data_IF_624877643140
#
_entry.id   IF_624877643140
#
_cell.length_a   1.000
_cell.length_b   1.000
_cell.length_c   1.000
_cell.angle_alpha   90.00
_cell.angle_beta   90.00
_cell.angle_gamma   90.00
#
_symmetry.space_group_name_H-M   'P 1'
#
loop_
_entity.id
_entity.type
_entity.pdbx_description
1 polymer ?
#
# COMPACT_ATOMS: atom_id res chain seq x y z
N UNK A 1 14.35 -30.18 -22.66
CA UNK A 1 12.79 -29.76 -22.09
C UNK A 1 13.53 -28.46 -21.59
N UNK A 2 12.37 -27.48 -22.03
CA UNK A 2 12.97 -26.47 -21.48
C UNK A 2 13.55 -26.18 -19.57
N UNK A 3 14.22 -25.01 -19.59
CA UNK A 3 15.07 -25.41 -18.29
C UNK A 3 14.25 -23.75 -17.75
N UNK A 4 13.65 -24.11 -16.76
CA UNK A 4 12.93 -23.07 -15.71
C UNK A 4 13.42 -23.03 -14.51
N UNK A 5 13.93 -21.31 -14.44
CA UNK A 5 15.02 -21.24 -13.25
C UNK A 5 14.24 -20.16 -12.45
N UNK A 6 14.02 -19.49 -11.26
CA UNK A 6 14.05 -18.66 -10.42
C UNK A 6 14.73 -18.31 -9.85
N UNK A 7 15.40 -16.92 -9.91
CA UNK A 7 16.61 -16.34 -9.75
C UNK A 7 16.31 -14.83 -9.36
N UNK A 8 17.59 -14.35 -8.39
CA UNK A 8 17.32 -13.25 -8.18
C UNK A 8 17.79 -11.93 -9.76
N UNK A 9 17.28 -10.64 -9.83
CA UNK A 9 17.73 -10.30 -10.99
C UNK A 9 18.95 -9.96 -11.61
N UNK A 10 19.22 -9.27 -12.21
CA UNK A 10 20.85 -9.15 -12.63
C UNK A 10 20.52 -8.07 -13.89
N UNK A 11 21.55 -6.86 -13.56
CA UNK A 11 21.21 -5.65 -14.51
C UNK A 11 20.88 -6.19 -15.64
N UNK A 12 21.29 -6.83 -16.51
CA UNK A 12 21.28 -7.40 -17.50
C UNK A 12 19.82 -7.76 -18.06
N UNK A 13 19.29 -8.73 -17.08
CA UNK A 13 17.58 -8.98 -17.48
C UNK A 13 16.82 -7.39 -17.75
N UNK A 14 17.40 -6.80 -17.41
CA UNK A 14 16.42 -5.05 -17.61
C UNK A 14 15.44 -4.87 -18.74
N UNK A 15 16.62 -5.35 -20.25
CA UNK A 15 16.16 -5.35 -21.27
C UNK A 15 14.79 -5.51 -21.84
N UNK A 16 15.15 -7.24 -21.58
CA UNK A 16 13.94 -8.06 -21.82
C UNK A 16 13.00 -8.03 -21.11
N UNK A 17 12.86 -7.57 -19.27
CA UNK A 17 11.83 -7.92 -18.81
C UNK A 17 10.99 -6.15 -19.13
N UNK A 18 11.65 -5.42 -19.36
CA UNK A 18 10.99 -3.89 -19.73
C UNK A 18 10.27 -4.33 -20.91
N UNK A 19 10.42 -5.32 -22.18
CA UNK A 19 10.16 -5.29 -23.47
C UNK A 19 8.76 -5.82 -22.92
N UNK A 20 8.58 -6.95 -22.36
CA UNK A 20 7.26 -7.66 -21.48
C UNK A 20 6.33 -7.01 -20.99
N UNK A 21 6.81 -6.22 -20.26
CA UNK A 21 6.20 -5.03 -19.47
C UNK A 21 5.80 -3.80 -20.01
N UNK A 22 6.13 -3.12 -21.15
CA UNK A 22 5.81 -2.30 -21.97
C UNK A 22 3.84 -2.42 -22.55
N UNK A 23 3.64 -3.41 -22.79
CA UNK A 23 2.36 -4.05 -22.96
C UNK A 23 1.32 -3.84 -21.87
N UNK A 24 1.61 -3.83 -20.46
CA UNK A 24 0.98 -4.20 -19.27
C UNK A 24 -0.55 -3.21 -19.34
N UNK A 25 0.34 -2.19 -19.65
CA UNK A 25 -1.35 -1.05 -19.96
C UNK A 25 -0.52 -0.17 -21.10
N UNK A 26 -1.96 0.74 -21.57
CA UNK A 26 -1.78 1.88 -22.11
C UNK A 26 -0.80 2.98 -22.43
N UNK A 27 -0.29 3.23 -21.37
CA UNK A 27 0.91 3.98 -20.83
C UNK A 27 2.28 3.39 -20.36
N UNK A 28 2.09 2.23 -20.16
CA UNK A 28 3.67 1.05 -20.47
C UNK A 28 3.38 0.67 -19.24
N UNK A 29 4.20 0.31 -18.28
CA UNK A 29 4.58 0.10 -17.23
C UNK A 29 5.80 0.92 -16.14
N UNK A 30 4.84 0.84 -14.64
CA UNK A 30 5.80 1.49 -13.90
C UNK A 30 7.51 0.93 -13.45
N UNK A 31 7.71 -0.54 -13.59
CA UNK A 31 8.55 -1.15 -13.74
C UNK A 31 9.76 -0.41 -14.22
N UNK A 32 10.03 0.28 -15.10
CA UNK A 32 11.25 1.15 -15.65
C UNK A 32 11.54 2.11 -14.93
N UNK A 33 10.59 2.76 -14.00
CA UNK A 33 11.10 4.13 -13.06
C UNK A 33 11.56 3.22 -11.69
N UNK A 34 11.42 2.17 -11.64
CA UNK A 34 11.54 1.74 -10.16
C UNK A 34 12.72 0.17 -10.25
N UNK A 35 12.92 0.06 -11.39
CA UNK A 35 13.97 -1.46 -11.53
C UNK A 35 15.00 -0.84 -10.96
N UNK A 36 16.17 0.06 -11.21
CA UNK A 36 17.03 0.33 -10.33
C UNK A 36 17.35 0.78 -9.06
N UNK A 37 16.02 1.07 -8.51
CA UNK A 37 15.57 0.78 -6.81
C UNK A 37 15.58 -0.35 -6.40
N UNK A 38 14.92 -1.24 -7.41
CA UNK A 38 14.08 -2.46 -6.89
C UNK A 38 15.48 -3.52 -6.54
N UNK A 39 16.33 -3.42 -7.86
CA UNK A 39 17.65 -3.78 -8.05
C UNK A 39 18.82 -4.08 -7.04
N UNK A 40 18.97 -2.78 -6.43
CA UNK A 40 19.66 -2.32 -5.28
C UNK A 40 19.33 -2.06 -3.70
N UNK A 41 18.11 -2.60 -3.76
CA UNK A 41 17.51 -2.28 -2.43
C UNK A 41 17.31 -3.19 -1.26
N UNK A 42 18.54 -3.29 0.20
CA UNK A 42 19.06 -4.20 1.03
C UNK A 42 18.06 -4.53 1.24
N UNK A 43 16.22 -3.89 1.40
CA UNK A 43 15.61 -4.41 2.36
C UNK A 43 14.13 -5.71 1.55
N UNK A 44 14.39 -5.77 -0.05
CA UNK A 44 14.18 -6.20 -0.75
C UNK A 44 14.33 -7.42 -1.44
N UNK A 45 14.31 -8.04 -2.33
CA UNK A 45 15.01 -9.02 -3.98
C UNK A 45 13.86 -8.59 -5.07
N UNK A 46 14.67 -8.78 -6.06
CA UNK A 46 13.75 -9.02 -7.38
C UNK A 46 13.99 -10.06 -8.10
N UNK A 47 13.06 -10.74 -8.31
CA UNK A 47 12.97 -11.73 -8.70
C UNK A 47 12.95 -11.69 -10.22
N UNK A 48 13.83 -12.59 -11.10
CA UNK A 48 13.13 -12.95 -12.20
C UNK A 48 12.69 -14.64 -12.88
N UNK A 49 12.04 -15.34 -13.55
CA UNK A 49 11.66 -16.27 -14.26
C UNK A 49 12.26 -16.16 -15.51
N UNK A 50 13.12 -17.21 -15.44
CA UNK A 50 13.80 -17.16 -17.07
C UNK A 50 13.40 -18.96 -17.60
N UNK A 51 13.72 -19.02 -18.81
CA UNK A 51 13.73 -19.84 -19.68
C UNK A 51 14.66 -19.88 -20.52
N UNK A 52 15.47 -21.28 -20.16
CA UNK A 52 16.42 -21.60 -20.84
C UNK A 52 17.55 -20.46 -21.10
N UNK A 53 17.33 -19.59 -20.16
CA UNK A 53 17.82 -18.44 -19.86
C UNK A 53 17.47 -16.74 -19.85
N UNK A 54 16.45 -17.06 -20.91
CA UNK A 54 15.56 -16.00 -21.35
C UNK A 54 15.23 -15.36 -19.98
N UNK A 55 14.85 -13.95 -19.65
CA UNK A 55 13.83 -13.59 -18.86
C UNK A 55 12.41 -13.65 -19.45
N UNK A 56 11.17 -13.90 -18.64
CA UNK A 56 10.18 -14.15 -19.20
C UNK A 56 8.99 -14.09 -17.60
N UNK A 57 9.94 -13.79 -16.84
CA UNK A 57 8.70 -13.20 -15.57
C UNK A 57 9.51 -12.17 -14.78
N UNK A 58 8.63 -11.48 -13.92
CA UNK A 58 9.85 -10.34 -12.68
C UNK A 58 8.32 -10.57 -11.43
N UNK A 59 8.65 -10.27 -10.37
CA UNK A 59 8.35 -10.27 -9.19
C UNK A 59 9.23 -9.57 -8.00
N UNK A 60 8.52 -8.49 -7.19
CA UNK A 60 9.53 -8.13 -6.05
C UNK A 60 9.04 -8.77 -4.04
N UNK A 61 9.43 -8.68 -3.67
CA UNK A 61 9.50 -8.66 -2.28
C UNK A 61 9.66 -7.50 -2.03
N UNK A 62 9.38 -7.06 -0.90
CA UNK A 62 10.67 -5.97 0.32
C UNK A 62 9.88 -6.31 1.56
N UNK A 63 10.44 -6.13 2.79
CA UNK A 63 10.40 -5.63 4.07
C UNK A 63 9.59 -4.06 4.60
N UNK A 64 8.73 -3.96 4.91
CA UNK A 64 8.01 -3.39 5.32
C UNK A 64 8.54 -2.60 6.93
N UNK A 65 8.82 -4.22 7.62
CA UNK A 65 9.26 -3.88 8.95
C UNK A 65 9.95 -4.99 8.87
N UNK A 66 10.46 -5.25 9.86
CA UNK A 66 11.19 -6.59 10.30
C UNK A 66 10.24 -8.02 10.38
N UNK A 67 9.19 -8.02 10.34
CA UNK A 67 8.26 -9.30 10.47
C UNK A 67 7.16 -9.04 9.58
N UNK A 68 7.19 -8.18 8.81
CA UNK A 68 6.01 -7.70 7.76
C UNK A 68 6.32 -7.46 6.11
N UNK A 69 6.41 -8.12 5.58
CA UNK A 69 6.53 -8.24 3.89
C UNK A 69 5.40 -8.18 3.04
N UNK A 70 6.04 -6.98 2.08
CA UNK A 70 5.06 -6.95 0.70
C UNK A 70 5.00 -7.40 -0.60
N UNK A 71 4.88 -7.78 -1.10
CA UNK A 71 4.88 -8.77 -2.74
C UNK A 71 3.91 -7.60 -3.23
N UNK A 72 4.78 -7.53 -4.63
CA UNK A 72 4.73 -6.64 -5.46
C UNK A 72 5.34 -6.93 -6.87
N UNK A 73 4.90 -6.27 -8.19
CA UNK A 73 5.85 -6.14 -9.26
C UNK A 73 5.76 -7.56 -9.82
N UNK A 74 4.41 -8.16 -9.68
CA UNK A 74 4.52 -9.59 -10.39
C UNK A 74 3.79 -9.25 -12.01
N UNK A 75 4.97 -9.92 -12.81
CA UNK A 75 4.73 -10.19 -14.30
C UNK A 75 4.87 -11.15 -15.20
N UNK A 76 4.09 -11.60 -16.26
CA UNK A 76 4.61 -12.84 -17.21
C UNK A 76 4.26 -12.79 -18.22
N UNK A 77 5.25 -12.45 -19.01
CA UNK A 77 5.48 -12.21 -20.57
C UNK A 77 4.03 -13.41 -21.14
N UNK A 78 3.45 -12.19 -21.98
CA UNK A 78 2.04 -13.08 -21.99
C UNK A 78 2.24 -13.94 -23.28
N UNK A 79 3.84 -14.62 -23.45
CA UNK A 79 3.65 -15.70 -24.69
C UNK A 79 4.17 -17.23 -23.96
N UNK A 80 4.62 -16.63 -22.37
CA UNK A 80 4.94 -17.69 -21.83
C UNK A 80 3.84 -17.77 -20.64
N UNK A 81 2.99 -17.60 -20.73
CA UNK A 81 1.51 -17.67 -19.66
C UNK A 81 1.28 -19.13 -19.27
N UNK A 82 0.65 -19.54 -18.95
CA UNK A 82 0.08 -21.04 -18.15
C UNK A 82 0.96 -21.74 -17.80
N UNK A 83 2.38 -21.65 -17.88
CA UNK A 83 3.10 -22.60 -17.51
C UNK A 83 3.56 -22.54 -15.80
N UNK A 84 3.04 -21.65 -15.34
CA UNK A 84 3.35 -21.98 -13.87
C UNK A 84 4.01 -20.68 -13.37
N UNK A 85 4.56 -19.81 -14.04
CA UNK A 85 5.49 -18.74 -14.11
C UNK A 85 5.08 -18.04 -12.44
N UNK A 86 4.12 -17.51 -12.89
CA UNK A 86 3.43 -16.72 -11.76
C UNK A 86 3.85 -17.16 -10.24
N UNK A 87 3.27 -18.68 -10.08
CA UNK A 87 3.17 -19.33 -9.03
C UNK A 87 4.42 -19.61 -8.61
N UNK A 88 5.67 -20.05 -9.24
CA UNK A 88 7.35 -20.28 -9.11
C UNK A 88 7.41 -18.70 -8.42
N UNK A 89 7.16 -17.66 -9.21
CA UNK A 89 7.41 -16.88 -8.65
C UNK A 89 6.74 -16.32 -7.27
N UNK A 90 5.69 -16.17 -7.12
CA UNK A 90 5.00 -15.99 -5.96
C UNK A 90 5.50 -16.87 -4.89
N UNK A 91 6.16 -18.31 -4.86
CA UNK A 91 6.27 -19.29 -3.45
C UNK A 91 7.69 -18.92 -3.77
N UNK A 92 8.84 -18.28 -4.74
CA UNK A 92 9.85 -17.77 -4.65
C UNK A 92 10.45 -16.51 -3.46
N UNK A 93 9.02 -15.43 -3.29
CA UNK A 93 8.63 -14.11 -2.99
C UNK A 93 8.37 -15.09 -1.08
N UNK A 94 7.60 -15.85 -0.84
CA UNK A 94 7.21 -16.51 0.33
C UNK A 94 8.62 -16.89 1.04
N UNK A 95 9.19 -17.86 -0.06
CA UNK A 95 10.34 -18.30 0.78
C UNK A 95 11.58 -17.02 1.20
N UNK A 96 11.73 -15.97 0.02
CA UNK A 96 12.55 -14.80 0.52
C UNK A 96 11.92 -14.19 2.05
N UNK A 97 10.48 -14.06 1.50
CA UNK A 97 9.82 -12.98 3.10
C UNK A 97 10.34 -14.06 4.66
N UNK A 98 10.18 -15.16 4.13
CA UNK A 98 10.66 -16.46 5.82
C UNK A 98 11.80 -15.71 5.94
N UNK A 99 12.83 -16.20 5.01
CA UNK A 99 14.09 -16.13 5.24
C UNK A 99 14.46 -14.75 5.85
N UNK A 100 13.79 -13.63 5.56
CA UNK A 100 14.56 -12.29 6.34
C UNK A 100 13.41 -12.43 7.47
N UNK A 101 12.84 -13.35 8.19
CA UNK A 101 12.13 -13.00 9.02
C UNK A 101 11.28 -12.28 9.16
N UNK A 102 10.16 -12.54 8.04
CA UNK A 102 8.50 -12.38 7.94
C UNK A 102 7.57 -13.19 8.72
N UNK A 103 6.84 -12.79 9.26
CA UNK A 103 5.83 -13.37 10.05
C UNK A 103 4.36 -13.08 9.01
N UNK A 104 4.52 -12.15 8.37
CA UNK A 104 3.03 -11.40 7.69
C UNK A 104 3.72 -11.16 5.83
N UNK A 105 2.71 -11.31 5.41
CA UNK A 105 3.17 -11.17 4.03
C UNK A 105 1.81 -10.41 3.44
N UNK A 106 1.96 -9.53 3.10
CA UNK A 106 0.75 -8.46 2.37
C UNK A 106 0.84 -8.14 1.01
N UNK A 107 -0.22 -8.08 0.22
CA UNK A 107 -0.14 -7.21 -1.45
C UNK A 107 -1.39 -7.17 -1.45
N UNK A 108 -1.64 -6.12 -2.83
CA UNK A 108 -2.58 -5.81 -3.54
C UNK A 108 -2.69 -5.36 -4.63
N UNK A 109 -3.99 -5.78 -5.31
CA UNK A 109 -4.15 -6.23 -6.54
C UNK A 109 -5.85 -5.44 -6.97
N UNK A 110 -6.23 -5.27 -8.30
CA UNK A 110 -7.59 -4.74 -8.32
C UNK A 110 -8.42 -6.04 -8.17
N UNK A 111 -9.40 -5.81 -7.86
CA UNK A 111 -10.48 -6.54 -7.67
C UNK A 111 -10.94 -7.60 -8.67
N UNK A 112 -11.17 -6.58 -9.66
CA UNK A 112 -11.34 -7.21 -11.68
C UNK A 112 -10.20 -8.60 -12.04
N UNK A 113 -8.97 -8.46 -10.96
CA UNK A 113 -7.75 -9.15 -11.71
C UNK A 113 -8.17 -10.52 -11.36
N UNK A 114 -9.03 -11.28 -11.74
CA UNK A 114 -9.58 -12.70 -11.69
C UNK A 114 -8.01 -13.34 -11.44
N UNK A 115 -7.24 -13.77 -12.52
CA UNK A 115 -5.93 -14.35 -11.86
C UNK A 115 -4.79 -14.04 -11.54
N UNK A 116 -4.78 -12.97 -10.83
CA UNK A 116 -3.63 -12.59 -9.37
C UNK A 116 -5.03 -12.81 -8.11
N UNK A 117 -6.06 -12.63 -8.02
CA UNK A 117 -6.88 -13.02 -6.69
C UNK A 117 -6.91 -14.05 -7.19
N UNK A 118 -7.24 -15.62 -8.00
CA UNK A 118 -7.06 -17.00 -7.85
C UNK A 118 -5.40 -17.53 -7.67
N UNK A 119 -4.34 -16.61 -7.39
CA UNK A 119 -3.41 -17.34 -7.35
C UNK A 119 -2.78 -16.63 -6.34
N UNK A 120 -3.28 -15.58 -5.38
CA UNK A 120 -3.36 -15.35 -4.11
C UNK A 120 -3.85 -16.11 -2.87
N UNK A 121 -5.60 -16.42 -3.23
CA UNK A 121 -6.02 -17.39 -2.75
C UNK A 121 -5.98 -18.93 -2.85
N UNK A 122 -5.07 -19.61 -3.77
CA UNK A 122 -4.39 -20.47 -3.50
C UNK A 122 -2.82 -20.45 -2.82
N UNK A 123 -2.42 -19.25 -2.90
CA UNK A 123 -1.24 -19.23 -1.85
C UNK A 123 -1.61 -19.36 -0.17
N UNK A 124 -2.90 -19.16 -0.36
CA UNK A 124 -3.87 -19.20 1.52
C UNK A 124 -3.18 -17.77 2.00
N UNK A 125 -3.74 -17.19 0.96
CA UNK A 125 -3.66 -15.60 1.18
C UNK A 125 -5.64 -15.32 1.48
N UNK A 126 -5.77 -14.29 3.12
CA UNK A 126 -6.88 -14.55 2.63
C UNK A 126 -7.00 -12.45 2.87
N UNK A 127 -8.62 -12.64 1.51
CA UNK A 127 -8.64 -10.57 1.84
C UNK A 127 -9.05 -10.41 3.28
N UNK A 128 -8.02 -8.98 3.63
CA UNK A 128 -8.86 -8.30 4.77
C UNK A 128 -8.58 -6.97 4.72
N UNK A 129 -9.01 -6.36 3.55
CA UNK A 129 -9.41 -5.34 3.24
C UNK A 129 -9.94 -5.16 1.55
N UNK A 130 -10.35 -3.96 1.61
CA UNK A 130 -10.17 -3.17 -0.07
C UNK A 130 -10.89 -1.82 0.42
N UNK A 131 -10.33 -1.16 -0.73
CA UNK A 131 -10.70 0.66 -0.90
C UNK A 131 -10.83 0.82 -2.02
N UNK A 132 -11.53 1.99 -2.53
CA UNK A 132 -12.01 2.68 -3.63
C UNK A 132 -11.40 4.03 -3.68
N UNK A 133 -10.74 4.07 -4.48
CA UNK A 133 -9.97 5.94 -4.67
C UNK A 133 -10.99 7.28 -5.04
N UNK A 134 -11.06 7.64 -3.90
CA UNK A 134 -11.36 8.85 -4.03
C UNK A 134 -10.79 9.85 -3.98
N UNK A 135 -10.69 11.24 -4.83
CA UNK A 135 -9.88 12.58 -5.42
C UNK A 135 -11.18 13.62 -5.30
N UNK A 136 -10.29 14.61 -4.44
CA UNK A 136 -10.88 15.81 -4.33
C UNK A 136 -10.03 16.98 -4.71
N UNK A 137 -10.90 18.06 -5.51
CA UNK A 137 -10.06 19.40 -5.57
C UNK A 137 -9.97 20.29 -4.35
N UNK A 138 -8.51 20.68 -3.96
CA UNK A 138 -8.76 21.94 -2.93
C UNK A 138 -9.39 22.87 -2.90
N UNK A 139 -9.86 23.26 -1.48
CA UNK A 139 -10.52 24.51 -1.25
C UNK A 139 -10.07 25.61 -0.98
N UNK A 140 -9.64 26.48 -1.41
CA UNK A 140 -8.94 27.55 -1.01
C UNK A 140 -10.28 28.71 -0.84
N UNK A 141 -11.15 28.68 -0.40
CA UNK A 141 -12.22 29.34 -0.32
C UNK A 141 -13.08 28.60 0.30
N UNK A 142 -13.68 28.85 1.49
CA UNK A 142 -14.30 28.25 2.85
C UNK A 142 -15.74 28.51 1.79
N UNK A 143 -16.54 27.73 1.85
CA UNK A 143 -18.12 28.03 1.58
C UNK A 143 -18.91 28.69 3.04
N UNK A 144 -19.86 29.43 2.80
CA UNK A 144 -20.39 30.08 3.99
C UNK A 144 -21.22 29.03 4.86
N UNK A 145 -21.34 28.02 4.31
CA UNK A 145 -21.98 26.78 5.21
C UNK A 145 -21.21 26.18 5.90
N UNK A 146 -19.53 26.39 6.40
CA UNK A 146 -18.40 25.88 6.67
C UNK A 146 -17.95 26.50 7.98
N UNK A 147 -18.62 28.18 7.83
CA UNK A 147 -18.66 28.73 8.86
C UNK A 147 -19.37 28.42 10.34
N UNK A 148 -18.40 28.33 11.69
CA UNK A 148 -18.84 28.18 12.48
C UNK A 148 -18.69 26.00 13.21
N UNK A 149 -18.23 25.66 12.02
CA UNK A 149 -18.25 24.20 12.43
C UNK A 149 -17.02 23.92 12.88
N UNK A 150 -16.81 22.90 14.18
CA UNK A 150 -15.94 22.10 14.57
C UNK A 150 -14.67 21.94 13.63
N UNK A 151 -13.87 22.12 14.50
CA UNK A 151 -12.53 21.60 13.57
C UNK A 151 -12.10 20.55 13.65
N UNK A 152 -11.01 19.36 13.00
CA UNK A 152 -10.06 19.00 13.66
C UNK A 152 -8.90 19.04 14.45
N UNK A 153 -8.51 18.88 15.27
CA UNK A 153 -7.37 19.20 15.66
C UNK A 153 -5.92 18.15 15.48
N UNK A 154 -5.16 18.67 15.41
CA UNK A 154 -3.70 17.54 15.22
C UNK A 154 -3.62 16.99 16.67
N UNK A 155 -3.12 15.32 16.58
CA UNK A 155 -3.31 14.79 17.87
C UNK A 155 -1.95 14.99 17.89
N UNK A 156 -1.65 15.14 19.67
CA UNK A 156 -0.54 15.39 20.22
C UNK A 156 -0.01 13.88 21.12
N UNK A 157 1.07 13.84 21.63
CA UNK A 157 1.47 13.06 22.17
C UNK A 157 0.31 12.37 23.37
N UNK A 158 -0.26 13.46 24.16
CA UNK A 158 -0.78 13.34 24.73
C UNK A 158 -2.44 12.36 24.52
N UNK A 159 -2.95 12.21 23.30
CA UNK A 159 -4.27 11.83 22.52
C UNK A 159 -3.40 10.20 22.14
N UNK A 160 -2.60 9.89 22.45
CA UNK A 160 -2.38 8.43 21.84
C UNK A 160 -2.73 7.34 22.62
N UNK A 161 -3.36 7.42 23.99
CA UNK A 161 -4.14 6.28 24.93
C UNK A 161 -5.62 6.71 24.41
N UNK A 162 -6.10 7.18 24.21
CA UNK A 162 -7.26 8.07 23.56
C UNK A 162 -7.89 7.26 22.10
N UNK A 163 -6.46 7.41 21.25
CA UNK A 163 -6.67 7.24 19.96
C UNK A 163 -6.66 5.29 20.19
N UNK A 164 -5.58 4.87 20.81
CA UNK A 164 -5.95 3.49 20.82
C UNK A 164 -6.84 2.89 21.58
N UNK A 165 -7.15 3.34 22.23
CA UNK A 165 -8.66 3.24 22.92
C UNK A 165 -10.15 3.27 22.03
N UNK A 166 -10.28 4.45 21.30
CA UNK A 166 -11.02 4.49 19.59
C UNK A 166 -10.96 3.48 18.89
N UNK A 167 -9.21 3.29 18.40
CA UNK A 167 -9.23 1.75 17.35
C UNK A 167 -9.81 0.65 17.63
N UNK A 168 -9.57 0.33 19.28
CA UNK A 168 -9.86 -1.19 20.01
C UNK A 168 -11.50 -1.15 19.90
N UNK A 169 -12.21 0.41 20.02
CA UNK A 169 -13.88 0.45 20.27
C UNK A 169 -14.19 -0.03 18.80
N UNK A 170 -13.77 0.57 17.86
CA UNK A 170 -14.14 0.70 16.54
C UNK A 170 -14.73 -0.25 16.00
N UNK A 171 -15.66 -0.40 15.05
CA UNK A 171 -16.17 -1.39 14.07
C UNK A 171 -15.78 -1.02 12.31
N UNK A 172 -14.74 0.06 12.37
CA UNK A 172 -14.40 0.40 11.16
C UNK A 172 -12.74 -0.05 10.86
N UNK A 173 -12.05 -0.32 12.29
CA UNK A 173 -10.55 0.02 12.12
C UNK A 173 -10.54 -1.85 12.01
N UNK A 174 -11.01 -3.10 12.37
CA UNK A 174 -11.08 -4.35 12.07
C UNK A 174 -11.50 -5.10 10.62
N UNK A 175 -12.59 -3.69 10.50
CA UNK A 175 -13.16 -4.09 8.87
C UNK A 175 -12.58 -3.56 7.54
N UNK A 176 -11.35 -2.84 7.69
CA UNK A 176 -10.61 -2.54 6.90
C UNK A 176 -9.01 -2.83 7.09
N UNK A 177 -9.00 -4.48 8.07
CA UNK A 177 -7.85 -5.18 8.93
C UNK A 177 -6.77 -4.58 9.68
N UNK A 178 -7.47 -3.35 10.16
CA UNK A 178 -6.27 -2.96 10.96
C UNK A 178 -5.16 -1.74 10.22
N UNK A 179 -5.21 -1.75 8.97
CA UNK A 179 -4.35 -1.41 7.61
C UNK A 179 -4.47 0.21 7.90
N UNK A 180 -3.06 0.22 7.67
CA UNK A 180 -3.38 1.85 7.08
C UNK A 180 -2.34 1.92 5.89
N UNK A 181 -3.19 2.66 4.90
CA UNK A 181 -2.47 2.78 3.29
C UNK A 181 -1.98 3.96 3.16
N UNK A 182 -0.52 3.61 2.19
CA UNK A 182 -0.02 4.84 2.10
C UNK A 182 0.39 4.04 0.24
N UNK A 183 -0.44 5.30 -0.61
CA UNK A 183 -1.20 4.65 -1.92
C UNK A 183 -1.02 2.89 -1.96
N UNK A 184 -0.69 1.96 -2.81
CA UNK A 184 -0.87 0.86 -2.71
C UNK A 184 -0.13 0.13 -1.85
N UNK A 185 0.58 0.53 -0.88
CA UNK A 185 0.81 -0.47 0.58
C UNK A 185 0.09 0.00 1.41
N UNK A 186 -0.50 -1.46 2.35
CA UNK A 186 -1.03 -1.20 3.40
C UNK A 186 0.14 -1.54 4.40
N UNK A 187 0.05 -0.90 5.69
CA UNK A 187 0.86 -0.75 7.01
C UNK A 187 0.12 -1.37 8.49
N UNK A 188 0.13 -2.11 9.00
CA UNK A 188 -0.52 -2.32 10.13
C UNK A 188 -0.44 -1.24 10.79
N UNK A 189 -1.44 -0.78 11.87
CA UNK A 189 -1.45 0.17 12.14
C UNK A 189 -1.11 -0.35 13.62
N UNK A 190 -0.27 -0.32 14.12
CA UNK A 190 0.69 -0.43 15.32
C UNK A 190 0.90 0.75 16.43
N UNK A 191 1.27 0.71 17.72
CA UNK A 191 1.73 1.88 18.52
C UNK A 191 2.79 2.97 18.21
N UNK A 192 3.71 1.85 17.60
CA UNK A 192 4.82 2.51 17.04
C UNK A 192 4.59 3.20 15.61
N UNK A 193 3.51 2.97 14.77
CA UNK A 193 3.36 3.54 13.88
C UNK A 193 2.61 4.60 14.44
N UNK A 194 1.74 4.49 15.36
CA UNK A 194 0.59 5.77 15.57
C UNK A 194 1.66 7.15 16.46
N UNK A 195 2.63 6.38 16.99
CA UNK A 195 3.55 7.33 17.80
C UNK A 195 4.12 8.31 16.68
N UNK A 196 5.02 7.69 15.55
CA UNK A 196 5.60 8.18 14.02
C UNK A 196 4.53 9.25 13.54
N UNK A 197 3.52 8.44 13.43
CA UNK A 197 2.35 9.72 12.79
C UNK A 197 2.03 10.89 13.54
N UNK A 198 1.52 10.98 14.71
CA UNK A 198 1.68 12.04 15.67
C UNK A 198 2.93 12.51 15.48
N UNK A 199 3.44 12.26 15.70
CA UNK A 199 5.10 12.74 15.75
C UNK A 199 5.14 13.54 14.83
N UNK A 200 5.15 13.00 13.98
CA UNK A 200 5.00 13.54 12.29
C UNK A 200 3.49 14.59 11.94
N UNK A 201 3.51 15.02 12.68
CA UNK A 201 1.93 15.80 12.86
C UNK A 201 1.00 15.25 11.60
N UNK A 202 1.10 13.68 11.59
CA UNK A 202 -0.16 13.13 10.46
C UNK A 202 -1.15 12.49 10.99
N UNK A 203 -2.05 12.87 12.22
CA UNK A 203 -2.83 12.08 12.79
C UNK A 203 -4.27 13.45 13.10
N UNK A 204 -5.59 13.70 12.50
CA UNK A 204 -5.88 14.52 12.90
C UNK A 204 -7.36 14.51 13.71
N UNK A 205 -7.88 14.73 14.54
CA UNK A 205 -9.07 14.05 15.92
C UNK A 205 -9.82 14.81 16.09
N UNK A 206 -11.17 14.64 16.13
CA UNK A 206 -12.07 15.18 16.17
C UNK A 206 -12.36 14.66 17.59
N UNK A 207 -12.76 15.71 18.68
CA UNK A 207 -13.75 15.55 20.22
C UNK A 207 -14.99 16.05 20.20
N UNK A 208 -15.80 15.23 21.03
CA UNK A 208 -17.51 15.81 21.55
C UNK A 208 -17.39 15.44 22.89
N UNK A 209 -17.81 16.35 23.37
CA UNK A 209 -17.82 15.51 24.58
C UNK A 209 -17.10 15.24 25.33
N UNK A 210 -15.60 15.48 24.87
CA UNK A 210 -13.97 15.42 25.54
C UNK A 210 -13.76 13.89 25.47
N UNK A 211 -14.71 13.42 24.35
CA UNK A 211 -14.27 11.59 23.43
C UNK A 211 -13.97 12.05 22.35
N UNK A 212 -12.95 11.19 21.49
CA UNK A 212 -12.92 11.08 20.19
C UNK A 212 -13.92 10.34 19.54
N UNK A 213 -14.61 11.17 18.26
CA UNK A 213 -15.72 10.98 17.74
C UNK A 213 -15.34 10.70 16.21
N UNK A 214 -13.66 10.98 15.68
CA UNK A 214 -13.72 10.49 14.52
C UNK A 214 -11.77 11.07 14.92
N UNK A 215 -11.14 10.32 13.84
CA UNK A 215 -9.90 10.29 13.64
C UNK A 215 -9.47 10.18 12.14
N UNK A 216 -8.37 10.98 11.85
CA UNK A 216 -7.89 10.69 10.10
C UNK A 216 -6.05 10.89 10.64
N UNK A 217 -5.45 9.32 9.39
CA UNK A 217 -4.45 9.26 9.87
C UNK A 217 -3.82 9.65 8.02
N UNK A 218 -2.96 11.11 8.04
CA UNK A 218 -2.64 11.80 6.69
C UNK A 218 -1.48 12.12 6.14
N UNK A 219 -1.21 11.70 5.24
CA UNK A 219 0.00 12.16 4.65
C UNK A 219 0.88 13.30 3.54
N UNK A 220 1.82 14.07 3.56
CA UNK A 220 1.37 14.69 2.22
C UNK A 220 2.98 14.36 1.27
N UNK A 221 2.23 13.87 0.11
CA UNK A 221 2.88 13.59 -1.24
C UNK A 221 3.19 14.41 -2.06
N UNK A 222 4.49 14.14 -2.69
CA UNK A 222 4.66 15.10 -3.66
C UNK A 222 4.78 13.67 -4.55
N UNK A 223 4.14 13.68 -6.10
CA UNK A 223 4.05 12.96 -6.92
C UNK A 223 4.39 13.84 -8.04
N UNK A 224 3.94 12.86 -9.53
CA UNK A 224 4.09 14.01 -10.69
C UNK A 224 3.23 14.82 -11.05
N UNK A 225 1.95 15.29 -10.35
CA UNK A 225 0.72 16.01 -10.42
C UNK A 225 0.94 17.02 -9.42
N UNK A 226 2.40 16.84 -8.48
CA UNK A 226 2.40 17.73 -7.38
C UNK A 226 1.97 17.55 -6.13
N UNK A 227 1.91 18.70 -5.07
CA UNK A 227 2.05 18.04 -3.61
C UNK A 227 0.22 17.30 -3.87
N UNK A 228 -0.12 16.55 -2.98
CA UNK A 228 -1.67 16.25 -2.27
C UNK A 228 -1.34 15.87 -1.09
N UNK A 229 -3.00 15.70 -0.15
CA UNK A 229 -2.84 14.92 1.33
C UNK A 229 -3.10 13.61 0.77
N UNK A 230 -3.26 12.62 1.27
CA UNK A 230 -3.10 11.62 1.24
C UNK A 230 -3.81 10.82 2.50
N UNK A 231 -5.08 10.62 2.39
CA UNK A 231 -5.61 9.89 3.46
C UNK A 231 -5.41 8.31 3.54
N UNK A 232 -4.53 8.17 4.61
CA UNK A 232 -4.54 6.78 4.61
C UNK A 232 -5.30 5.52 5.31
N UNK A 233 -5.83 6.02 6.29
CA UNK A 233 -6.99 5.94 7.22
C UNK A 233 -8.26 6.89 8.11
N UNK A 234 -9.34 6.67 7.47
CA UNK A 234 -10.01 7.57 8.12
C UNK A 234 -11.70 6.86 8.88
N UNK A 235 -11.89 7.39 10.37
CA UNK A 235 -12.26 6.64 10.96
C UNK A 235 -13.16 7.44 11.58
N UNK A 236 -14.56 7.37 12.10
CA UNK A 236 -15.53 8.29 13.02
C UNK A 236 -16.46 7.81 12.52
N UNK A 237 -17.93 8.82 13.18
CA UNK A 237 -19.07 9.22 12.96
C UNK A 237 -19.38 9.76 11.48
N UNK A 238 -20.64 9.25 10.67
CA UNK A 238 -20.13 10.61 8.90
C UNK A 238 -20.06 11.59 9.10
N UNK A 239 -20.64 12.36 10.50
CA UNK A 239 -20.41 13.94 10.59
C UNK A 239 -19.24 14.00 10.61
N UNK A 240 -18.65 13.86 11.82
CA UNK A 240 -16.51 13.49 12.23
C UNK A 240 -16.12 13.27 10.85
N UNK A 241 -16.09 12.44 10.07
CA UNK A 241 -15.09 11.94 8.96
C UNK A 241 -15.94 12.86 7.84
N UNK A 242 -16.88 13.61 7.63
CA UNK A 242 -17.49 14.81 6.70
C UNK A 242 -15.92 15.91 7.25
N UNK A 243 -16.53 16.81 8.58
CA UNK A 243 -15.54 17.86 8.96
C UNK A 243 -14.22 17.34 8.82
N UNK A 244 -13.68 16.17 9.10
CA UNK A 244 -12.58 16.24 8.90
C UNK A 244 -11.84 15.91 7.58
N UNK A 245 -12.29 15.67 6.74
CA UNK A 245 -12.11 15.52 4.98
C UNK A 245 -12.45 16.89 4.27
N UNK A 246 -13.15 17.47 4.88
CA UNK A 246 -13.70 19.39 4.21
C UNK A 246 -12.62 19.93 5.10
N UNK A 247 -11.95 19.96 6.50
CA UNK A 247 -11.08 20.56 6.82
C UNK A 247 -9.72 20.90 6.14
N UNK A 248 -9.67 19.05 5.99
CA UNK A 248 -8.01 18.77 5.04
C UNK A 248 -8.25 19.14 3.33
N UNK A 249 -9.34 19.44 2.77
CA UNK A 249 -9.53 20.02 1.16
C UNK A 249 -8.75 21.53 1.50
N UNK A 250 -8.82 21.88 2.88
CA UNK A 250 -8.37 23.57 2.90
C UNK A 250 -6.37 23.67 3.30
N UNK A 251 -6.45 22.24 3.32
CA UNK A 251 -5.12 22.46 4.05
C UNK A 251 -4.07 21.79 2.71
N UNK A 252 -4.56 21.45 1.61
CA UNK A 252 -3.98 20.46 0.42
C UNK A 252 -3.54 21.82 -0.47
#
# INVERSE_FOLDING_TARGET
MPYLEIREARPEDRAAVLAFCAHTWEWGDYIEFVWDEWLHDPHGALFVATIDGQPVGISRIRMLNETDAWLEGMRVDPAFRHRGLATALHNAQLVEAMKRGATSAGLITESTNTASVSLIERGFFRRVGAFALFKATPATTPAKRDYGLERPQLATKADLDDIINYLNASNIFPAVGGLYYCAFTAYAITNDLLEAKVSAQQVYIMRRWDRLDGLALVESRSGRQGSQLSIGYIDGTTESISLIVYDLRRKA
#
